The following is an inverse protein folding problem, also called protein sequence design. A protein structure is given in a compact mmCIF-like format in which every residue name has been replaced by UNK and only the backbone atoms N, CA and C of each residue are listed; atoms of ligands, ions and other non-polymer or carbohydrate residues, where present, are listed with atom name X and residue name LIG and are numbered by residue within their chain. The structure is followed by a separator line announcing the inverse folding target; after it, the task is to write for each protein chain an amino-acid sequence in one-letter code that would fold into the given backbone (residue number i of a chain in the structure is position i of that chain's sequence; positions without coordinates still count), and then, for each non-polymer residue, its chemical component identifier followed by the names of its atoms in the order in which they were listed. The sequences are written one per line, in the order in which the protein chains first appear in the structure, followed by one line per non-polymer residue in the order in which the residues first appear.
data_IF_749913976203
#
_entry.id   IF_749913976203
#
_cell.length_a   1.000
_cell.length_b   1.000
_cell.length_c   1.000
_cell.angle_alpha   90.00
_cell.angle_beta   90.00
_cell.angle_gamma   90.00
#
_symmetry.space_group_name_H-M   'P 1'
#
loop_
_entity.id
_entity.type
_entity.pdbx_description
1 polymer ?
#
# COMPACT_ATOMS: atom_id res chain seq x y z
N UNK A 1 22.88 -4.63 -35.46
CA UNK A 1 23.83 -3.62 -35.13
C UNK A 1 22.49 -2.85 -34.65
N UNK A 2 21.45 -2.76 -33.31
CA UNK A 2 20.49 -2.50 -32.72
C UNK A 2 20.37 -0.67 -32.75
N UNK A 3 20.30 -0.11 -33.89
CA UNK A 3 20.58 1.71 -33.78
C UNK A 3 19.56 1.64 -32.87
N UNK A 4 20.44 2.28 -31.44
CA UNK A 4 19.24 3.02 -30.11
C UNK A 4 18.70 4.53 -30.71
N UNK A 5 17.59 4.15 -31.49
CA UNK A 5 16.67 5.40 -31.23
C UNK A 5 16.11 5.52 -29.92
N UNK A 6 16.56 7.30 -29.68
CA UNK A 6 16.04 7.96 -28.33
C UNK A 6 14.56 7.84 -28.15
N UNK A 7 13.88 8.21 -27.04
CA UNK A 7 12.78 8.68 -27.35
C UNK A 7 12.23 9.46 -28.09
N UNK A 8 13.11 10.59 -27.72
CA UNK A 8 12.69 11.91 -28.40
C UNK A 8 12.51 11.97 -30.30
N UNK A 9 13.34 10.84 -30.51
CA UNK A 9 13.71 10.59 -31.89
C UNK A 9 12.33 9.71 -32.10
N UNK A 10 11.30 8.89 -31.41
CA UNK A 10 10.61 8.10 -31.81
C UNK A 10 9.45 9.10 -31.72
N UNK A 11 9.42 10.11 -30.93
CA UNK A 11 8.56 10.85 -30.62
C UNK A 11 8.35 12.11 -31.98
N UNK A 12 9.32 12.11 -32.58
CA UNK A 12 9.47 12.66 -33.76
C UNK A 12 8.86 11.94 -34.87
N UNK A 13 9.41 10.85 -35.10
CA UNK A 13 8.92 9.77 -35.87
C UNK A 13 7.45 9.39 -36.18
N UNK A 14 6.65 9.91 -34.69
CA UNK A 14 5.07 9.48 -34.84
C UNK A 14 4.52 11.18 -34.68
N UNK A 15 5.09 11.32 -34.34
CA UNK A 15 4.51 13.15 -35.15
C UNK A 15 4.50 13.10 -36.74
N UNK A 16 5.51 12.34 -37.48
CA UNK A 16 4.94 12.57 -39.02
C UNK A 16 3.82 11.68 -39.73
N UNK A 17 3.41 10.63 -38.20
CA UNK A 17 2.30 9.88 -39.10
C UNK A 17 1.00 10.97 -38.97
N UNK A 18 0.28 9.74 -39.57
CA UNK A 18 -1.29 10.68 -40.04
C UNK A 18 -2.21 10.22 -38.62
N UNK A 19 -3.13 10.65 -38.02
CA UNK A 19 -3.72 10.65 -36.96
C UNK A 19 -4.27 8.52 -36.72
N UNK A 20 -4.78 8.59 -37.96
CA UNK A 20 -4.72 6.90 -38.34
C UNK A 20 -3.59 6.19 -38.14
N UNK A 21 -2.78 6.30 -38.31
CA UNK A 21 -1.03 5.79 -38.61
C UNK A 21 -0.70 5.64 -36.65
N UNK A 22 -0.79 6.78 -36.38
CA UNK A 22 -0.67 6.65 -34.95
C UNK A 22 -1.62 5.89 -34.46
N UNK A 23 -2.98 5.67 -34.12
CA UNK A 23 -3.75 5.05 -33.43
C UNK A 23 -3.33 3.53 -33.57
N UNK A 24 -2.62 3.13 -35.09
CA UNK A 24 -2.44 1.48 -35.54
C UNK A 24 -1.20 1.62 -34.42
N UNK A 25 -0.12 2.09 -34.44
CA UNK A 25 1.22 2.30 -33.75
C UNK A 25 0.72 1.86 -32.65
N UNK A 26 -0.10 2.63 -31.69
CA UNK A 26 -0.76 2.20 -30.56
C UNK A 26 -1.13 1.13 -30.30
N UNK A 27 -1.95 0.44 -31.21
CA UNK A 27 -2.73 -1.12 -30.86
C UNK A 27 -1.54 -1.68 -31.00
N UNK A 28 -0.36 -1.89 -31.96
CA UNK A 28 0.84 -2.77 -32.30
C UNK A 28 1.45 -2.68 -30.96
N UNK A 29 1.75 -1.26 -30.44
CA UNK A 29 2.40 -1.53 -29.38
C UNK A 29 1.79 -2.06 -28.45
N UNK A 30 1.06 -1.81 -27.66
CA UNK A 30 0.00 -2.04 -26.72
C UNK A 30 0.15 -3.93 -26.90
N UNK A 31 0.00 -4.04 -28.38
CA UNK A 31 -0.15 -5.88 -28.03
C UNK A 31 0.93 -6.41 -28.40
N UNK A 32 1.75 -5.90 -28.46
CA UNK A 32 3.31 -6.37 -28.15
C UNK A 32 3.95 -6.48 -26.98
N UNK A 33 3.38 -5.60 -25.55
CA UNK A 33 3.76 -5.33 -24.52
C UNK A 33 2.83 -6.60 -23.91
N UNK A 34 1.78 -6.34 -24.17
CA UNK A 34 0.64 -7.34 -24.20
C UNK A 34 1.07 -8.64 -23.88
N UNK A 35 1.88 -9.05 -25.09
CA UNK A 35 2.20 -10.45 -25.15
C UNK A 35 3.91 -10.68 -24.34
N UNK A 36 4.43 -9.59 -24.38
CA UNK A 36 5.68 -9.24 -23.55
C UNK A 36 5.33 -9.84 -21.81
N UNK A 37 5.18 -11.17 -21.74
CA UNK A 37 4.97 -11.41 -19.93
C UNK A 37 6.15 -10.88 -19.44
N UNK A 38 5.76 -9.30 -18.91
CA UNK A 38 6.32 -8.92 -17.82
C UNK A 38 7.16 -9.91 -16.47
N UNK A 39 8.28 -10.04 -16.40
CA UNK A 39 8.20 -11.32 -15.58
C UNK A 39 8.02 -10.36 -14.25
N UNK A 40 7.01 -11.25 -13.38
CA UNK A 40 6.41 -11.18 -11.82
C UNK A 40 7.35 -10.14 -11.24
N UNK A 41 7.24 -9.25 -11.16
CA UNK A 41 7.96 -8.14 -10.29
C UNK A 41 7.86 -8.56 -9.33
N UNK A 42 8.05 -9.87 -8.55
CA UNK A 42 9.01 -9.77 -7.30
C UNK A 42 8.27 -8.85 -6.20
N UNK A 43 6.91 -9.33 -6.00
CA UNK A 43 5.95 -8.49 -4.79
C UNK A 43 5.78 -9.35 -3.75
N UNK A 44 5.82 -10.90 -4.00
CA UNK A 44 5.53 -11.79 -3.02
C UNK A 44 6.49 -11.71 -1.70
N UNK A 45 7.49 -11.43 -1.68
CA UNK A 45 8.20 -11.53 -0.54
C UNK A 45 7.89 -9.82 0.17
N UNK A 46 7.66 -8.67 -0.81
CA UNK A 46 7.30 -7.51 -0.13
C UNK A 46 5.97 -7.54 0.59
N UNK A 47 5.03 -8.07 -0.06
CA UNK A 47 3.79 -8.50 0.51
C UNK A 47 3.68 -9.50 1.95
N UNK A 48 4.56 -10.44 1.74
CA UNK A 48 4.67 -11.19 2.85
C UNK A 48 5.42 -10.72 4.16
N UNK A 49 6.55 -9.88 3.67
CA UNK A 49 7.40 -9.03 4.68
C UNK A 49 6.67 -7.87 5.40
N UNK A 50 5.47 -7.27 4.71
CA UNK A 50 4.36 -6.26 5.05
C UNK A 50 3.54 -6.96 6.07
N UNK A 51 3.18 -8.15 5.49
CA UNK A 51 1.97 -8.71 6.31
C UNK A 51 2.30 -9.11 7.55
N UNK A 52 3.55 -9.65 7.89
CA UNK A 52 4.28 -10.11 9.05
C UNK A 52 4.29 -8.91 9.69
N UNK A 53 5.05 -7.75 9.41
CA UNK A 53 5.29 -6.80 10.00
C UNK A 53 3.34 -6.27 10.64
N UNK A 54 2.24 -6.20 10.25
CA UNK A 54 1.31 -5.58 10.37
C UNK A 54 0.88 -6.66 11.15
N UNK A 55 0.90 -8.01 11.45
CA UNK A 55 0.65 -9.52 12.30
C UNK A 55 1.23 -8.72 14.03
N UNK A 56 2.49 -8.50 13.59
CA UNK A 56 3.02 -8.24 14.74
C UNK A 56 2.93 -7.32 15.40
N UNK A 57 2.43 -5.99 14.91
CA UNK A 57 1.67 -4.92 15.24
C UNK A 57 0.80 -5.05 15.79
N UNK A 58 -0.22 -5.82 15.33
CA UNK A 58 -1.49 -6.26 15.86
C UNK A 58 -1.98 -7.38 17.09
N UNK A 59 -0.93 -8.32 17.29
CA UNK A 59 -0.61 -8.29 18.50
C UNK A 59 0.12 -7.88 19.78
N UNK A 60 0.97 -7.05 19.49
CA UNK A 60 1.51 -6.10 20.27
C UNK A 60 0.20 -5.43 20.74
N UNK A 61 -0.25 -4.61 19.51
CA UNK A 61 -1.37 -3.93 20.34
C UNK A 61 -2.35 -4.61 20.93
N UNK A 62 -2.97 -6.07 21.16
CA UNK A 62 -3.59 -6.88 21.47
C UNK A 62 -2.99 -7.17 22.82
N UNK A 63 -1.71 -7.57 23.34
CA UNK A 63 -1.25 -7.69 24.40
C UNK A 63 -1.25 -6.59 25.63
N UNK A 64 -1.13 -5.03 24.85
CA UNK A 64 -1.06 -3.70 25.35
C UNK A 64 -2.70 -3.65 25.80
N UNK A 65 -3.54 -4.28 24.86
CA UNK A 65 -4.76 -3.97 25.00
C UNK A 65 -5.02 -4.95 26.31
N UNK A 66 -4.84 -5.96 26.28
CA UNK A 66 -4.71 -6.87 27.83
C UNK A 66 -4.11 -6.41 28.94
N UNK A 67 -2.84 -5.79 28.98
CA UNK A 67 -2.68 -5.57 30.34
C UNK A 67 -3.37 -4.34 30.25
N UNK A 68 -4.18 -3.55 29.34
CA UNK A 68 -4.61 -2.13 30.28
C UNK A 68 -6.04 -2.71 30.42
N UNK A 69 -7.32 -3.46 29.94
CA UNK A 69 -8.01 -3.96 30.33
C UNK A 69 -8.37 -4.59 31.92
N UNK A 70 -6.88 -5.35 32.06
CA UNK A 70 -7.07 -5.49 33.60
C UNK A 70 -7.32 -4.26 34.92
N UNK A 71 -6.69 -3.09 34.31
CA UNK A 71 -6.84 -1.83 35.40
C UNK A 71 -8.04 -1.19 35.17
N UNK A 72 -9.21 -1.68 34.54
CA UNK A 72 -10.28 -0.82 34.51
C UNK A 72 -12.18 -1.81 34.35
N UNK A 73 -11.78 -1.99 35.84
CA UNK A 73 -12.88 -2.85 36.28
C UNK A 73 -13.03 -1.79 37.38
N UNK A 74 -12.28 -0.72 36.85
CA UNK A 74 -12.26 0.42 38.31
C UNK A 74 -13.41 1.45 37.69
N UNK A 75 -14.43 1.59 37.42
CA UNK A 75 -15.23 2.85 36.72
C UNK A 75 -15.97 2.95 37.60
N UNK A 76 -16.49 1.88 38.96
CA UNK A 76 -16.77 1.58 39.87
C UNK A 76 -15.91 2.14 40.76
N UNK A 77 -14.97 1.62 41.01
CA UNK A 77 -13.66 2.08 42.17
C UNK A 77 -13.48 3.70 41.73
N UNK A 78 -13.58 4.16 40.62
CA UNK A 78 -13.16 5.58 40.68
C UNK A 78 -14.78 6.45 40.96
N UNK A 79 -15.48 6.39 40.97
CA UNK A 79 -16.84 6.71 41.12
C UNK A 79 -16.90 6.26 42.79
N UNK A 80 -16.20 4.96 43.88
CA UNK A 80 -16.16 5.42 44.75
C UNK A 80 -15.86 6.18 45.23
N UNK A 81 -14.18 6.37 45.10
CA UNK A 81 -13.08 7.38 45.33
C UNK A 81 -13.57 8.94 45.31
N UNK A 82 -14.72 8.90 44.15
CA UNK A 82 -15.02 10.44 44.03
C UNK A 82 -16.30 10.58 45.42
N UNK A 83 -16.87 9.83 45.42
CA UNK A 83 -18.41 9.81 46.70
C UNK A 83 -17.05 9.94 47.59
N UNK A 84 -16.69 9.53 48.25
CA UNK A 84 -15.46 9.40 49.62
C UNK A 84 -14.76 10.94 49.74
N UNK A 85 -14.29 11.57 48.50
CA UNK A 85 -13.73 12.72 48.46
C UNK A 85 -15.09 13.96 49.14
N UNK A 86 -16.27 13.82 48.28
CA UNK A 86 -17.22 15.41 47.91
C UNK A 86 -18.08 14.58 49.64
N UNK A 87 -17.66 13.48 50.71
CA UNK A 87 -18.56 13.40 51.50
C UNK A 87 -17.52 13.80 52.48
N UNK A 88 -16.16 14.40 52.61
CA UNK A 88 -15.35 14.74 53.52
C UNK A 88 -14.86 16.48 53.51
N UNK A 89 -15.90 17.09 52.78
CA UNK A 89 -16.42 18.51 52.34
C UNK A 89 -17.98 18.65 52.94
#
# INVERSE_FOLDING_TARGET
MAEHLTLDQIEQLAAQLTPQEQIKLIADVSANLSRLKLPDVQNDNDQQEYAARIEAFLTLSEEMAAETVSKVDSAQEIRQIREQRTKKL
#
